data_IF_102851969362
#
_entry.id   IF_102851969362
#
_cell.length_a   1.000
_cell.length_b   1.000
_cell.length_c   1.000
_cell.angle_alpha   90.00
_cell.angle_beta   90.00
_cell.angle_gamma   90.00
#
_symmetry.space_group_name_H-M   'P 1'
#
loop_
_entity.id
_entity.type
_entity.pdbx_description
1 polymer ?
#
# COMPACT_ATOMS: atom_id res chain seq x y z
N UNK A 1 -42.57 7.16 -27.46
CA UNK A 1 -42.03 8.29 -26.96
C UNK A 1 -41.49 8.12 -25.50
N UNK A 2 -39.88 7.65 -25.76
CA UNK A 2 -39.84 7.86 -24.05
C UNK A 2 -39.40 8.99 -23.66
N UNK A 3 -39.82 9.96 -22.61
CA UNK A 3 -39.12 10.20 -22.14
C UNK A 3 -38.14 10.61 -20.83
N UNK A 4 -37.20 10.98 -21.18
CA UNK A 4 -36.09 11.08 -20.65
C UNK A 4 -35.91 12.06 -19.06
N UNK A 5 -36.12 11.43 -18.00
CA UNK A 5 -35.94 12.03 -16.51
C UNK A 5 -34.77 12.79 -16.06
N UNK A 6 -34.32 14.03 -16.37
CA UNK A 6 -32.90 14.53 -16.27
C UNK A 6 -32.88 13.84 -14.66
N UNK A 7 -31.85 13.05 -13.93
CA UNK A 7 -31.19 12.58 -13.26
C UNK A 7 -30.52 13.85 -12.28
N UNK A 8 -31.06 14.52 -11.36
CA UNK A 8 -30.47 15.50 -10.64
C UNK A 8 -29.28 14.94 -10.26
N UNK A 9 -27.88 14.82 -10.63
CA UNK A 9 -26.65 14.52 -10.18
C UNK A 9 -26.16 15.61 -9.10
N UNK A 10 -26.75 15.96 -8.42
CA UNK A 10 -26.07 17.01 -6.96
C UNK A 10 -25.07 16.15 -7.54
N UNK A 11 -23.72 17.04 -7.26
CA UNK A 11 -22.22 16.41 -7.71
C UNK A 11 -22.41 16.06 -5.93
N UNK A 12 -22.06 14.74 -5.87
CA UNK A 12 -21.24 13.38 -5.51
C UNK A 12 -20.00 14.08 -5.06
N UNK A 13 -19.69 14.94 -4.09
CA UNK A 13 -18.50 15.42 -3.98
C UNK A 13 -18.18 14.31 -3.24
N UNK A 14 -17.29 13.49 -3.73
CA UNK A 14 -16.74 12.05 -2.61
C UNK A 14 -16.15 12.81 -1.14
N UNK A 15 -17.05 12.70 -0.54
CA UNK A 15 -16.49 13.06 0.87
C UNK A 15 -14.85 12.22 0.60
N UNK A 16 -13.54 13.06 0.51
CA UNK A 16 -12.36 12.92 0.76
C UNK A 16 -12.54 11.51 1.00
N UNK A 17 -12.01 10.46 0.40
CA UNK A 17 -12.35 8.81 1.29
C UNK A 17 -11.51 9.03 2.29
N UNK A 18 -11.86 9.13 3.63
CA UNK A 18 -11.15 9.59 4.68
C UNK A 18 -11.53 7.97 5.39
N UNK A 19 -10.10 7.43 5.18
CA UNK A 19 -10.21 6.41 5.96
C UNK A 19 -10.22 6.37 6.77
N UNK A 20 -10.81 5.39 7.35
CA UNK A 20 -11.57 5.48 8.72
C UNK A 20 -10.59 4.96 10.05
N UNK A 21 -10.22 5.22 11.37
CA UNK A 21 -9.72 4.22 12.75
C UNK A 21 -9.79 3.17 12.40
N UNK A 22 -10.81 2.15 12.51
CA UNK A 22 -11.46 0.97 12.01
C UNK A 22 -10.41 0.27 10.43
N UNK A 23 -10.98 0.81 9.28
CA UNK A 23 -10.14 0.36 8.33
C UNK A 23 -8.51 0.99 8.59
N UNK A 24 -7.81 1.69 8.91
CA UNK A 24 -6.48 1.97 9.32
C UNK A 24 -5.83 0.60 10.06
N UNK A 25 -6.50 0.61 10.87
CA UNK A 25 -5.79 -1.02 12.42
C UNK A 25 -6.38 -2.09 11.29
N UNK A 26 -7.50 -2.35 10.57
CA UNK A 26 -7.59 -3.28 9.51
C UNK A 26 -6.47 -3.70 8.68
N UNK A 27 -6.20 -2.49 7.70
CA UNK A 27 -5.08 -2.55 6.97
C UNK A 27 -3.99 -2.79 7.30
N UNK A 28 -3.58 -2.04 9.14
CA UNK A 28 -2.28 -1.90 9.49
C UNK A 28 -1.70 -3.51 9.67
N UNK A 29 -3.24 -4.73 10.10
CA UNK A 29 -2.97 -6.08 10.55
C UNK A 29 -2.70 -6.77 9.16
N UNK A 30 -3.13 -6.30 8.07
CA UNK A 30 -3.29 -6.64 7.06
C UNK A 30 -1.58 -6.64 6.36
N UNK A 31 -0.88 -5.15 6.84
CA UNK A 31 0.35 -4.75 6.15
C UNK A 31 1.32 -5.78 7.55
N UNK A 32 1.20 -6.42 8.26
CA UNK A 32 2.26 -7.20 9.16
C UNK A 32 2.24 -8.36 9.04
N UNK A 33 0.75 -8.78 8.21
CA UNK A 33 1.04 -10.26 7.69
C UNK A 33 1.87 -10.04 6.32
N UNK A 34 1.58 -8.76 5.58
CA UNK A 34 2.30 -8.65 3.77
C UNK A 34 3.77 -8.69 4.63
N UNK A 35 4.17 -7.65 5.02
CA UNK A 35 5.82 -7.92 5.39
C UNK A 35 6.53 -9.38 5.79
N UNK A 36 5.87 -9.91 6.64
CA UNK A 36 6.31 -11.00 7.00
C UNK A 36 6.15 -12.27 5.78
N UNK A 37 5.36 -11.71 4.96
CA UNK A 37 5.03 -12.79 3.48
C UNK A 37 6.92 -11.77 2.55
N UNK A 38 6.61 -10.77 2.62
CA UNK A 38 7.85 -10.02 2.27
C UNK A 38 9.08 -10.39 3.22
N UNK A 39 9.39 -11.00 4.00
CA UNK A 39 10.77 -11.62 4.66
C UNK A 39 11.09 -10.52 5.32
N UNK A 40 10.62 -9.07 5.87
CA UNK A 40 10.81 -7.87 6.14
C UNK A 40 11.68 -8.14 7.46
N UNK A 41 12.71 -7.15 7.81
CA UNK A 41 12.88 -7.16 9.52
C UNK A 41 12.06 -6.29 10.06
N UNK A 42 11.78 -6.37 11.10
CA UNK A 42 11.31 -4.85 12.05
C UNK A 42 11.69 -3.18 11.98
N UNK A 43 12.97 -3.30 11.36
CA UNK A 43 13.92 -2.02 11.39
C UNK A 43 13.14 -1.70 9.80
N UNK A 44 13.38 -2.60 8.67
CA UNK A 44 12.19 -2.15 7.34
C UNK A 44 10.80 -1.99 7.74
N UNK A 45 10.42 -2.65 8.20
CA UNK A 45 8.77 -2.39 8.56
C UNK A 45 8.92 -1.18 8.97
N UNK A 46 9.27 -0.74 10.20
CA UNK A 46 9.21 0.58 11.01
C UNK A 46 9.89 1.59 10.09
N UNK A 47 10.67 1.48 9.28
CA UNK A 47 11.09 2.75 7.66
C UNK A 47 9.91 2.51 6.89
N UNK A 48 9.31 1.67 6.28
CA UNK A 48 8.27 1.87 5.52
C UNK A 48 6.96 2.44 5.96
N UNK A 49 6.52 2.02 7.24
CA UNK A 49 5.35 2.94 8.00
C UNK A 49 6.08 4.06 8.81
N UNK A 50 7.06 4.21 8.85
CA UNK A 50 7.79 6.24 9.45
C UNK A 50 7.40 5.88 11.07
N UNK A 51 7.34 4.77 11.72
CA UNK A 51 7.35 4.45 12.78
C UNK A 51 8.78 4.47 13.40
N UNK A 52 9.20 4.94 14.52
CA UNK A 52 9.98 4.87 15.44
C UNK A 52 9.96 2.87 15.97
N UNK A 53 10.78 2.05 15.92
CA UNK A 53 10.88 0.20 15.89
C UNK A 53 10.45 0.16 17.39
N UNK A 54 10.19 1.23 18.37
CA UNK A 54 9.67 0.81 19.40
C UNK A 54 8.19 0.63 19.10
N UNK A 55 7.56 1.71 18.63
CA UNK A 55 6.17 1.69 18.57
C UNK A 55 5.61 0.57 17.23
N UNK A 56 6.60 0.40 16.21
CA UNK A 56 6.50 -0.53 15.47
C UNK A 56 6.27 -2.21 16.12
N UNK A 57 7.17 -2.56 17.04
CA UNK A 57 7.37 -3.75 17.55
C UNK A 57 5.93 -4.33 19.01
N UNK A 58 5.85 -2.76 19.73
CA UNK A 58 4.49 -2.78 20.03
C UNK A 58 3.19 -2.75 19.25
N UNK A 59 3.01 -2.82 18.49
CA UNK A 59 1.70 -2.22 17.47
C UNK A 59 1.68 -3.34 16.64
N UNK A 60 2.77 -4.20 16.67
CA UNK A 60 2.94 -5.36 15.66
C UNK A 60 1.72 -6.46 16.21
N UNK A 61 2.15 -6.26 17.56
CA UNK A 61 1.45 -7.10 19.17
C UNK A 61 -0.12 -7.75 18.93
N UNK A 62 -0.20 -6.53 17.95
CA UNK A 62 -2.58 -6.53 17.79
C UNK A 62 -2.57 -5.26 18.12
N UNK A 63 -2.05 -4.65 19.05
CA UNK A 63 -2.95 -2.96 19.66
C UNK A 63 -2.38 -1.99 18.46
N UNK A 64 -2.87 -1.73 17.50
CA UNK A 64 -2.24 -0.81 16.72
C UNK A 64 -3.12 1.08 17.33
N UNK A 65 -2.08 1.68 17.75
CA UNK A 65 -2.51 2.90 18.06
C UNK A 65 -2.85 3.87 17.01
N UNK A 66 -3.72 5.43 17.26
CA UNK A 66 -4.01 5.60 16.04
C UNK A 66 -3.31 6.52 15.01
N UNK A 67 -3.35 5.99 14.04
CA UNK A 67 -2.82 6.55 12.80
C UNK A 67 -2.92 7.49 12.51
N UNK A 68 -1.87 8.16 12.41
CA UNK A 68 -2.43 9.86 11.59
C UNK A 68 -2.44 9.35 9.89
N UNK A 69 -2.63 11.17 9.55
CA UNK A 69 -2.72 11.10 7.76
C UNK A 69 -1.67 10.16 7.01
N UNK A 70 -0.20 10.60 7.64
CA UNK A 70 0.73 9.71 6.94
C UNK A 70 0.51 8.47 7.03
N UNK A 71 0.81 7.68 7.99
CA UNK A 71 0.45 6.24 7.90
C UNK A 71 -0.24 5.81 7.45
N UNK A 72 -1.98 6.00 7.50
CA UNK A 72 -2.64 6.07 6.84
C UNK A 72 -2.79 5.93 5.45
N UNK A 73 -1.87 7.47 4.81
CA UNK A 73 -1.36 6.94 3.37
C UNK A 73 -0.57 5.99 3.26
N UNK A 74 0.34 6.23 3.81
CA UNK A 74 1.78 4.37 3.83
C UNK A 74 0.83 3.45 3.89
N UNK A 75 0.23 3.20 4.43
CA UNK A 75 -0.83 1.45 4.26
C UNK A 75 -1.41 2.12 3.41
N UNK A 76 -2.20 2.86 2.88
CA UNK A 76 -2.96 2.39 1.49
C UNK A 76 -2.42 1.98 0.34
N UNK A 77 -0.80 3.25 0.15
CA UNK A 77 -0.22 2.96 -1.01
C UNK A 77 0.65 1.26 -0.88
N UNK A 78 0.93 0.38 0.83
CA UNK A 78 1.12 -0.63 0.74
C UNK A 78 0.76 -1.61 0.26
N UNK A 79 -0.90 -1.30 0.62
CA UNK A 79 -2.00 -2.14 0.37
C UNK A 79 -2.32 -2.06 -1.18
N UNK A 80 -2.35 -1.19 -1.89
CA UNK A 80 -1.90 -0.83 -3.31
C UNK A 80 -1.25 -1.33 -3.91
N UNK A 81 -0.01 -1.69 -3.43
CA UNK A 81 1.32 -2.18 -4.20
C UNK A 81 0.73 -3.86 -4.03
N UNK A 82 0.16 -4.30 -2.96
CA UNK A 82 -0.12 -5.99 -3.05
C UNK A 82 -1.06 -6.00 -3.89
N UNK A 83 -2.24 -5.11 -4.08
CA UNK A 83 -2.92 -5.41 -4.49
C UNK A 83 -3.10 -5.62 -6.41
N UNK A 84 -1.94 -4.32 -6.38
CA UNK A 84 -1.42 -4.64 -8.33
C UNK A 84 -0.57 -5.48 -8.40
N UNK A 85 0.56 -6.17 -7.81
CA UNK A 85 0.96 -7.50 -7.78
C UNK A 85 -0.26 -8.96 -8.05
N UNK A 86 -1.15 -8.64 -6.87
CA UNK A 86 -2.36 -10.19 -7.03
C UNK A 86 -2.68 -10.00 -8.43
N UNK A 87 -2.87 -8.77 -9.12
CA UNK A 87 -3.69 -8.40 -10.68
C UNK A 87 -2.49 -9.02 -11.24
N UNK A 88 -1.37 -8.91 -11.75
CA UNK A 88 -0.77 -8.97 -12.39
C UNK A 88 0.27 -10.55 -12.32
N UNK A 89 0.40 -11.10 -10.98
CA UNK A 89 0.51 -12.37 -11.06
C UNK A 89 -0.31 -13.37 -10.46
N UNK A 90 -1.51 -13.23 -10.00
CA UNK A 90 -3.09 -13.79 -10.06
C UNK A 90 -2.27 -14.77 -8.78
N UNK A 91 -2.81 -16.01 -8.98
CA UNK A 91 -2.45 -17.04 -7.50
C UNK A 91 -1.48 -17.47 -7.58
N UNK A 92 0.22 -16.37 -8.04
CA UNK A 92 1.23 -17.00 -8.11
C UNK A 92 1.84 -16.53 -7.00
N UNK A 93 3.09 -17.44 -6.09
CA UNK A 93 3.71 -16.90 -4.68
C UNK A 93 4.71 -15.64 -5.59
N UNK A 94 5.17 -15.68 -6.49
CA UNK A 94 5.67 -14.52 -7.29
C UNK A 94 5.11 -12.96 -6.79
N UNK A 95 4.00 -13.05 -6.27
CA UNK A 95 3.56 -11.76 -5.88
C UNK A 95 3.99 -11.35 -4.56
N UNK A 96 4.74 -12.04 -3.74
CA UNK A 96 5.65 -11.64 -2.59
C UNK A 96 6.82 -11.38 -3.26
N UNK A 97 7.83 -12.70 -3.85
CA UNK A 97 9.26 -12.22 -4.25
C UNK A 97 9.70 -11.22 -5.18
N UNK A 98 8.66 -10.64 -6.24
CA UNK A 98 8.96 -9.79 -7.07
C UNK A 98 9.32 -8.49 -6.33
N UNK A 99 8.90 -8.35 -5.27
CA UNK A 99 9.11 -7.10 -4.09
C UNK A 99 10.70 -6.66 -3.90
N UNK A 100 11.37 -7.89 -3.76
CA UNK A 100 12.86 -7.97 -3.36
C UNK A 100 13.77 -8.27 -5.05
N UNK A 101 13.16 -8.86 -5.73
CA UNK A 101 13.96 -9.01 -7.04
C UNK A 101 14.19 -7.68 -7.74
N UNK A 102 15.52 -7.67 -8.20
CA UNK A 102 16.32 -7.02 -9.14
C UNK A 102 15.35 -5.97 -10.28
N UNK A 103 15.29 -5.00 -10.82
CA UNK A 103 14.16 -4.46 -11.57
C UNK A 103 14.36 -3.13 -12.34
N UNK A 104 14.93 -3.50 -13.31
CA UNK A 104 15.45 -2.52 -14.40
C UNK A 104 14.51 -1.05 -14.14
N UNK A 105 13.45 -0.69 -14.45
CA UNK A 105 12.62 0.19 -13.94
C UNK A 105 13.26 1.17 -12.78
N UNK A 106 14.01 0.43 -11.79
CA UNK A 106 14.86 1.02 -10.44
C UNK A 106 16.03 1.27 -10.76
N UNK A 107 16.86 1.25 -11.81
CA UNK A 107 18.03 0.97 -12.43
C UNK A 107 18.72 0.13 -11.04
N UNK A 108 17.84 -1.42 -11.75
CA UNK A 108 18.55 -2.79 -11.61
C UNK A 108 18.34 -2.87 -9.76
N UNK A 109 17.67 -2.29 -8.98
CA UNK A 109 17.33 -2.11 -7.57
C UNK A 109 15.97 -2.94 -7.63
N UNK A 110 16.14 -3.49 -6.48
CA UNK A 110 14.22 -3.98 -6.31
C UNK A 110 13.59 -3.04 -5.52
N UNK A 111 12.19 -3.05 -5.78
CA UNK A 111 11.30 -2.04 -5.29
C UNK A 111 11.16 -2.03 -3.72
N UNK A 112 11.75 -2.87 -3.26
CA UNK A 112 12.02 -2.95 -1.44
C UNK A 112 12.89 -1.67 -1.67
N UNK A 113 14.27 -2.43 -2.21
CA UNK A 113 15.34 -1.20 -1.88
C UNK A 113 14.78 0.21 -2.28
N UNK A 114 13.91 0.55 -3.20
CA UNK A 114 13.37 2.36 -3.08
C UNK A 114 12.35 2.26 -2.67
N UNK A 115 11.87 1.65 -1.77
CA UNK A 115 10.77 1.69 -0.46
C UNK A 115 11.22 2.25 0.73
N UNK A 116 12.47 1.56 0.85
CA UNK A 116 13.33 1.41 2.57
C UNK A 116 13.98 2.97 2.09
N UNK A 117 14.26 3.49 1.01
CA UNK A 117 14.62 5.17 1.62
C UNK A 117 14.12 5.97 2.49
N UNK A 118 12.64 5.56 2.97
CA UNK A 118 11.45 6.17 4.16
C UNK A 118 10.63 6.79 3.73
N UNK A 119 10.87 7.60 2.53
CA UNK A 119 10.24 8.97 1.70
C UNK A 119 9.02 8.18 1.74
N UNK A 120 7.77 8.67 1.83
CA UNK A 120 5.97 7.76 1.35
C UNK A 120 5.96 8.65 -0.46
N UNK A 121 6.75 9.49 -1.40
CA UNK A 121 7.02 9.76 -2.48
C UNK A 121 7.92 8.31 -3.25
N UNK A 122 8.71 7.82 -2.87
CA UNK A 122 9.35 6.65 -3.11
C UNK A 122 8.20 5.48 -2.64
N UNK A 123 7.42 4.73 -1.98
CA UNK A 123 6.21 3.65 -1.90
C UNK A 123 5.38 4.26 -2.81
N UNK A 124 4.83 5.67 -3.14
CA UNK A 124 4.14 5.91 -4.21
C UNK A 124 4.44 6.08 -5.50
N UNK A 125 5.94 6.38 -5.93
CA UNK A 125 6.19 6.10 -7.10
C UNK A 125 6.59 4.10 -6.70
N UNK A 126 6.68 3.45 -6.65
CA UNK A 126 6.61 2.07 -6.78
C UNK A 126 5.27 1.72 -7.43
N UNK A 127 4.41 2.19 -6.09
CA UNK A 127 2.98 2.09 -6.61
C UNK A 127 1.77 2.61 -7.28
N UNK A 128 2.26 3.80 -8.50
CA UNK A 128 2.12 4.19 -9.80
C UNK A 128 3.11 3.21 -10.70
N UNK A 129 4.35 3.09 -11.04
CA UNK A 129 5.01 1.73 -11.86
C UNK A 129 3.72 0.98 -12.03
N UNK A 130 3.61 0.21 -10.58
CA UNK A 130 2.66 -1.04 -11.13
C UNK A 130 1.32 -0.89 -11.52
N UNK A 131 0.88 0.31 -10.92
CA UNK A 131 -0.26 0.63 -11.38
C UNK A 131 -0.59 0.80 -12.98
N UNK A 132 0.55 1.47 -13.93
CA UNK A 132 0.80 1.39 -15.48
C UNK A 132 0.99 0.20 -15.85
N UNK A 133 1.69 -0.66 -14.99
CA UNK A 133 2.43 -2.03 -15.69
C UNK A 133 0.99 -2.93 -15.30
N UNK A 134 -0.09 -2.54 -14.96
CA UNK A 134 -1.84 -3.33 -15.02
C UNK A 134 -2.63 -2.80 -16.22
N UNK A 135 -2.09 -1.56 -15.95
CA UNK A 135 -3.62 -1.13 -17.12
C UNK A 135 -3.26 -0.70 -18.29
N UNK A 136 -2.02 -1.65 -19.16
CA UNK A 136 -1.42 -1.23 -20.36
C UNK A 136 -1.96 -2.70 -21.12
N UNK A 137 -2.70 -3.58 -20.48
CA UNK A 137 -3.53 -4.65 -20.98
C UNK A 137 -5.17 -5.16 -21.01
#
# INVERSE_FOLDING_TARGET
MIALVPVDAAPHQPAEARITAEEAQAMFRAVVKLFARWRLTDEQAATLLDLNIRTWRRWKGGQPGQLGRDGRTRLSNLMGIHKALRIIFGRSDRVYEWVRAGNDAFGGRSALEVMLRGELADIVRVRRYLDAERGAW
#
